data_IF_867603062955
#
_entry.id   IF_867603062955
#
_cell.length_a   1.000
_cell.length_b   1.000
_cell.length_c   1.000
_cell.angle_alpha   90.00
_cell.angle_beta   90.00
_cell.angle_gamma   90.00
#
_symmetry.space_group_name_H-M   'P 1'
#
loop_
_entity.id
_entity.type
_entity.pdbx_description
1 polymer ?
#
# COMPACT_ATOMS: atom_id res chain seq x y z
N UNK A 1 -5.81 -9.00 -8.79
CA UNK A 1 -6.51 -10.15 -7.66
C UNK A 1 -5.00 -10.17 -6.76
N UNK A 2 -5.30 -10.23 -5.27
CA UNK A 2 -4.81 -10.70 -4.65
C UNK A 2 -5.13 -12.39 -3.85
N UNK A 3 -4.16 -12.96 -4.37
CA UNK A 3 -4.10 -14.63 -4.09
C UNK A 3 -3.39 -14.66 -2.82
N UNK A 4 -4.15 -15.56 -1.82
CA UNK A 4 -3.25 -16.14 -0.50
C UNK A 4 -2.24 -17.05 -1.19
N UNK A 5 -1.29 -17.27 -0.06
CA UNK A 5 -0.18 -18.24 -0.24
C UNK A 5 -0.39 -19.76 -0.44
N UNK A 6 -2.14 -20.05 0.21
CA UNK A 6 -2.41 -21.13 -0.14
C UNK A 6 -2.98 -21.37 -1.65
N UNK A 7 -3.98 -20.42 -2.27
CA UNK A 7 -4.47 -20.36 -3.33
C UNK A 7 -3.06 -20.19 -4.58
N UNK A 8 -1.89 -19.48 -4.15
CA UNK A 8 -0.78 -19.62 -4.70
C UNK A 8 -0.40 -20.84 -5.53
N UNK A 9 -0.04 -21.37 -4.00
CA UNK A 9 0.19 -23.09 -3.91
C UNK A 9 -0.51 -24.03 -5.05
N UNK A 10 -2.05 -23.67 -4.75
CA UNK A 10 -3.00 -23.98 -5.89
C UNK A 10 -3.09 -24.47 -6.93
N UNK A 11 -2.75 -22.74 -7.44
CA UNK A 11 -2.76 -22.12 -8.79
C UNK A 11 -0.72 -23.22 -9.31
N UNK A 12 0.53 -23.45 -8.68
CA UNK A 12 0.93 -23.88 -9.33
C UNK A 12 0.73 -25.34 -8.90
N UNK A 13 0.42 -26.05 -8.22
CA UNK A 13 -0.03 -27.34 -8.74
C UNK A 13 -0.28 -28.15 -9.76
N UNK A 14 -1.44 -26.74 -10.75
CA UNK A 14 -1.63 -27.17 -12.27
C UNK A 14 -0.71 -27.09 -13.31
N UNK A 15 0.13 -26.29 -12.65
CA UNK A 15 1.74 -26.21 -13.68
C UNK A 15 3.10 -27.39 -13.08
N UNK A 16 3.04 -27.54 -11.80
CA UNK A 16 4.34 -28.06 -11.28
C UNK A 16 3.91 -29.13 -10.80
N UNK A 17 3.82 -31.02 -10.91
CA UNK A 17 3.43 -31.67 -9.95
C UNK A 17 4.10 -31.92 -8.40
N UNK A 18 5.15 -31.07 -8.26
CA UNK A 18 5.59 -31.37 -6.69
C UNK A 18 5.54 -28.66 -6.21
N UNK A 19 4.44 -28.53 -5.94
CA UNK A 19 4.18 -27.49 -6.05
C UNK A 19 5.14 -26.87 -4.10
N UNK A 20 5.89 -25.77 -4.42
CA UNK A 20 6.30 -25.22 -3.33
C UNK A 20 5.58 -25.38 -1.94
N UNK A 21 5.83 -25.38 -0.74
CA UNK A 21 4.94 -25.37 0.77
C UNK A 21 4.54 -23.74 0.57
N UNK A 22 3.54 -23.25 1.00
CA UNK A 22 3.17 -22.39 1.67
C UNK A 22 4.26 -21.27 2.22
N UNK A 23 5.14 -21.80 3.26
CA UNK A 23 6.26 -21.34 3.89
C UNK A 23 7.04 -20.99 2.90
N UNK A 24 7.74 -21.84 1.93
CA UNK A 24 8.19 -21.53 1.00
C UNK A 24 8.28 -20.61 0.28
N UNK A 25 7.13 -20.18 -0.36
CA UNK A 25 6.41 -19.38 -1.06
C UNK A 25 6.44 -17.46 -0.66
N UNK A 26 6.15 -17.99 0.73
CA UNK A 26 6.25 -16.68 1.90
C UNK A 26 7.65 -16.32 1.76
N UNK A 27 8.98 -17.27 2.15
CA UNK A 27 10.09 -16.84 2.29
C UNK A 27 10.48 -16.11 0.63
N UNK A 28 10.23 -16.94 -0.28
CA UNK A 28 10.86 -16.41 -1.14
C UNK A 28 10.07 -15.25 -1.71
N UNK A 29 8.79 -14.47 -1.50
CA UNK A 29 8.36 -13.16 -1.56
C UNK A 29 9.18 -11.86 -0.64
N UNK A 30 9.11 -12.84 0.86
CA UNK A 30 10.26 -11.89 1.76
C UNK A 30 11.40 -11.56 0.79
N UNK A 31 11.67 -12.70 0.21
CA UNK A 31 13.84 -12.80 0.08
C UNK A 31 13.81 -11.66 -1.09
N UNK A 32 12.49 -11.49 -2.03
CA UNK A 32 12.86 -10.71 -3.10
C UNK A 32 12.42 -9.31 -2.96
N UNK A 33 11.23 -9.09 -1.24
CA UNK A 33 11.33 -7.59 -0.89
C UNK A 33 12.97 -7.01 -0.19
N UNK A 34 13.42 -7.36 0.02
CA UNK A 34 14.57 -6.89 0.44
C UNK A 34 15.77 -6.23 -0.89
N UNK A 35 15.21 -6.71 -1.80
CA UNK A 35 16.01 -6.35 -2.70
C UNK A 35 15.09 -5.24 -4.18
N UNK A 36 13.70 -5.07 -3.57
CA UNK A 36 13.13 -4.32 -3.98
C UNK A 36 13.49 -2.51 -3.93
N UNK A 37 14.28 -2.42 -3.30
CA UNK A 37 15.22 -1.10 -3.27
C UNK A 37 15.93 -0.95 -4.14
N UNK A 38 17.06 -1.61 -4.54
CA UNK A 38 18.17 -2.12 -5.70
C UNK A 38 17.08 -2.08 -6.69
N UNK A 39 16.30 -2.66 -7.36
CA UNK A 39 15.55 -3.02 -8.05
C UNK A 39 14.98 -1.58 -8.98
N UNK A 40 14.37 -0.86 -7.64
CA UNK A 40 13.63 0.60 -8.00
C UNK A 40 14.51 1.59 -8.62
N UNK A 41 16.20 1.06 -8.28
CA UNK A 41 16.97 2.40 -8.56
C UNK A 41 17.95 2.07 -9.78
N UNK A 42 17.47 0.25 -10.27
CA UNK A 42 18.16 0.14 -11.71
C UNK A 42 17.22 -0.02 -12.57
N UNK A 43 15.78 -0.15 -12.76
CA UNK A 43 14.67 -0.69 -13.65
C UNK A 43 14.75 0.53 -14.07
N UNK A 44 14.86 0.40 -15.78
CA UNK A 44 15.08 1.95 -16.56
C UNK A 44 13.66 2.48 -16.53
N UNK A 45 13.45 3.79 -16.74
CA UNK A 45 12.12 4.35 -17.09
C UNK A 45 11.40 3.87 -18.43
N UNK A 46 10.05 3.96 -18.55
CA UNK A 46 9.53 3.29 -19.93
C UNK A 46 9.97 4.34 -21.09
N UNK A 47 10.29 3.62 -21.85
CA UNK A 47 9.87 4.40 -23.16
C UNK A 47 9.20 4.69 -23.61
N UNK A 48 7.97 4.39 -23.54
CA UNK A 48 6.73 4.86 -24.00
C UNK A 48 5.76 5.07 -23.00
N UNK A 49 5.89 6.21 -22.79
CA UNK A 49 5.50 7.14 -21.41
C UNK A 49 4.43 8.50 -22.15
N UNK A 50 2.80 8.26 -20.82
CA UNK A 50 2.17 9.03 -21.53
C UNK A 50 2.36 10.75 -20.92
N UNK A 51 1.82 11.71 -21.53
CA UNK A 51 1.96 13.14 -21.25
C UNK A 51 2.03 13.54 -20.04
N UNK A 52 0.61 12.75 -19.06
CA UNK A 52 0.25 13.27 -17.69
C UNK A 52 0.79 12.21 -16.73
N UNK A 53 1.43 12.79 -15.68
CA UNK A 53 1.79 11.50 -14.65
C UNK A 53 0.75 11.98 -13.53
N UNK A 54 0.43 10.61 -12.91
CA UNK A 54 -0.84 10.92 -11.53
C UNK A 54 0.29 10.05 -10.62
N UNK A 55 0.17 11.26 -9.87
CA UNK A 55 0.72 10.50 -8.85
C UNK A 55 -0.54 10.24 -7.29
N UNK A 56 -0.46 8.84 -6.55
CA UNK A 56 -1.27 9.04 -5.46
C UNK A 56 -1.01 8.49 -4.37
N UNK A 57 -0.57 9.66 -3.54
CA UNK A 57 -0.19 8.86 -1.62
C UNK A 57 -1.15 9.17 -0.90
N UNK A 58 -1.17 7.91 -0.13
CA UNK A 58 -2.04 7.51 0.58
C UNK A 58 -1.54 6.91 2.04
N UNK A 59 -2.11 7.26 3.07
CA UNK A 59 -1.14 6.65 4.33
C UNK A 59 -2.42 5.35 4.35
N UNK A 60 -2.16 4.18 4.98
CA UNK A 60 -2.77 3.09 5.39
C UNK A 60 -2.18 2.61 6.98
N UNK A 61 -3.23 2.30 7.68
CA UNK A 61 -2.77 1.65 9.01
C UNK A 61 -2.85 -0.05 8.48
N UNK A 62 -1.82 -0.30 8.48
CA UNK A 62 -1.94 -2.36 8.31
C UNK A 62 -1.47 -3.06 9.64
N UNK A 63 -2.42 -3.85 9.71
CA UNK A 63 -2.31 -4.60 11.14
C UNK A 63 -1.30 -5.38 10.89
N UNK A 64 0.12 -5.46 12.06
CA UNK A 64 1.18 -6.74 11.91
C UNK A 64 0.66 -7.56 13.16
N UNK A 65 1.33 -8.56 12.92
CA UNK A 65 1.45 -9.26 13.58
C UNK A 65 3.09 -9.81 14.27
N UNK A 66 3.42 -9.59 15.76
CA UNK A 66 4.41 -9.83 15.99
C UNK A 66 4.93 -11.65 15.76
N UNK A 67 5.80 -11.87 16.00
CA UNK A 67 6.74 -13.00 15.65
C UNK A 67 6.06 -13.96 16.30
N UNK A 68 6.37 -13.95 17.51
CA UNK A 68 5.65 -14.72 18.74
C UNK A 68 3.98 -14.83 18.89
N UNK A 69 3.33 -13.63 18.07
CA UNK A 69 2.03 -14.05 17.79
C UNK A 69 1.92 -14.64 16.55
N UNK A 70 2.27 -14.97 15.54
CA UNK A 70 2.57 -15.35 14.26
C UNK A 70 2.71 -16.81 14.64
N UNK A 71 3.54 -17.10 15.88
CA UNK A 71 3.57 -18.60 15.86
C UNK A 71 2.79 -18.92 16.71
N UNK A 72 1.91 -18.32 17.68
CA UNK A 72 0.83 -18.84 18.67
C UNK A 72 -0.21 -19.05 17.23
N UNK A 73 -0.36 -18.36 16.33
CA UNK A 73 -1.24 -18.74 14.80
C UNK A 73 -0.74 -19.75 13.97
N UNK A 74 0.45 -20.16 14.12
CA UNK A 74 1.14 -21.70 13.33
C UNK A 74 0.69 -22.60 13.73
N UNK A 75 0.46 -22.92 14.88
CA UNK A 75 -0.38 -24.03 15.81
C UNK A 75 -1.12 -24.75 15.14
N UNK A 76 -1.41 -25.82 15.58
CA UNK A 76 -3.15 -26.55 15.10
C UNK A 76 -4.09 -25.66 16.19
N UNK A 77 -5.00 -24.94 15.03
CA UNK A 77 -5.84 -24.86 15.66
C UNK A 77 -6.83 -25.43 16.67
N UNK A 78 -6.49 -25.31 17.92
CA UNK A 78 -7.21 -26.48 18.87
C UNK A 78 -8.69 -25.70 18.74
N UNK A 79 -9.57 -26.73 17.85
CA UNK A 79 -10.95 -25.75 18.24
C UNK A 79 -11.38 -26.50 19.60
N UNK A 80 -10.71 -25.19 20.16
CA UNK A 80 -11.82 -24.97 21.82
C UNK A 80 -13.17 -24.75 21.30
N UNK A 81 -14.09 -25.51 21.85
CA UNK A 81 -15.57 -25.18 21.50
C UNK A 81 -16.04 -23.72 21.33
N UNK A 82 -16.42 -22.97 20.81
CA UNK A 82 -16.67 -21.99 20.72
C UNK A 82 -17.25 -21.97 21.82
N UNK A 83 -17.13 -21.10 23.25
CA UNK A 83 -18.60 -21.43 24.27
C UNK A 83 -19.59 -20.30 23.59
N UNK A 84 -20.45 -21.05 23.70
CA UNK A 84 -21.69 -20.62 23.33
C UNK A 84 -21.70 -18.93 23.43
N UNK A 85 -21.60 -18.30 22.70
CA UNK A 85 -22.13 -16.76 22.87
C UNK A 85 -22.92 -16.49 23.29
N UNK A 86 -23.18 -15.78 24.40
CA UNK A 86 -24.69 -15.69 25.03
C UNK A 86 -25.54 -14.62 24.22
N UNK A 87 -25.49 -15.37 22.91
CA UNK A 87 -27.32 -14.83 22.13
C UNK A 87 -28.17 -14.50 22.69
N UNK A 88 -28.39 -13.43 22.81
CA UNK A 88 -29.73 -12.69 23.79
C UNK A 88 -29.18 -12.31 24.76
N UNK A 89 -28.22 -11.48 25.11
CA UNK A 89 -29.02 -10.30 26.28
C UNK A 89 -29.37 -8.96 25.46
N UNK A 90 -30.86 -8.99 26.18
CA UNK A 90 -31.63 -8.52 25.47
C UNK A 90 -31.09 -6.73 25.28
N UNK A 91 -31.60 -5.99 24.23
CA UNK A 91 -31.76 -4.64 24.13
C UNK A 91 -31.78 -3.39 25.37
N UNK A 92 -32.13 -3.75 26.25
CA UNK A 92 -32.46 -3.52 27.44
C UNK A 92 -31.22 -3.55 28.29
N UNK A 93 -30.30 -4.62 28.93
CA UNK A 93 -29.13 -5.17 29.55
C UNK A 93 -27.76 -3.90 29.00
N UNK A 94 -27.77 -4.10 27.61
CA UNK A 94 -26.93 -2.75 26.80
C UNK A 94 -26.95 -1.42 27.22
N UNK A 95 -28.19 -1.24 27.71
CA UNK A 95 -27.81 0.03 28.24
C UNK A 95 -27.81 0.63 29.84
N UNK A 96 -27.97 -0.24 30.48
CA UNK A 96 -27.33 -0.40 31.99
C UNK A 96 -26.05 -0.87 32.08
N UNK A 97 -25.44 -1.17 31.43
CA UNK A 97 -23.64 -1.08 31.45
C UNK A 97 -23.31 -0.01 30.40
N UNK A 98 -22.94 0.99 31.15
CA UNK A 98 -22.57 1.96 30.53
C UNK A 98 -21.80 1.53 29.49
N UNK A 99 -21.72 2.39 28.03
CA UNK A 99 -20.98 1.64 26.45
C UNK A 99 -18.90 1.78 27.41
N UNK A 100 -18.23 0.47 27.31
CA UNK A 100 -16.82 0.55 27.80
C UNK A 100 -16.13 1.88 26.95
N UNK A 101 -15.96 2.57 27.71
CA UNK A 101 -15.19 4.40 26.89
C UNK A 101 -14.63 3.91 26.07
N UNK A 102 -14.75 4.01 24.90
CA UNK A 102 -14.28 4.17 23.54
C UNK A 102 -12.59 4.47 23.53
N UNK A 103 -12.08 3.36 23.95
CA UNK A 103 -10.27 3.50 23.64
C UNK A 103 -9.76 4.53 22.99
N UNK A 104 -8.84 5.33 23.89
CA UNK A 104 -8.40 6.89 23.29
C UNK A 104 -8.38 6.41 21.70
N UNK A 105 -7.61 7.29 20.97
CA UNK A 105 -7.89 7.16 19.20
C UNK A 105 -6.95 6.44 19.03
N UNK A 106 -5.44 6.45 19.90
CA UNK A 106 -4.53 5.83 20.14
C UNK A 106 -4.25 4.59 20.51
N UNK A 107 -4.89 3.61 21.05
CA UNK A 107 -5.46 2.66 21.13
C UNK A 107 -5.73 1.70 20.13
N UNK A 108 -5.85 2.08 19.01
CA UNK A 108 -6.70 1.12 17.90
C UNK A 108 -5.33 0.04 17.49
N UNK A 109 -3.97 0.27 17.57
CA UNK A 109 -2.78 -0.07 16.69
C UNK A 109 -1.42 -0.33 17.92
N UNK A 110 -2.18 -1.28 19.04
CA UNK A 110 -0.76 -2.21 19.34
C UNK A 110 -0.01 -2.63 18.49
N UNK A 111 -1.07 -3.19 17.22
CA UNK A 111 -0.48 -4.03 16.01
C UNK A 111 -0.64 -3.38 14.83
N UNK A 112 -1.03 -2.08 14.65
CA UNK A 112 -1.20 -1.50 13.42
C UNK A 112 0.22 -0.72 13.44
N UNK A 113 0.82 -1.07 12.08
CA UNK A 113 1.82 -0.38 11.64
C UNK A 113 1.17 1.16 10.58
N UNK A 114 1.59 2.37 10.23
CA UNK A 114 1.32 3.09 9.27
C UNK A 114 2.35 2.84 7.92
N UNK A 115 1.93 2.40 7.15
CA UNK A 115 2.43 2.24 5.66
C UNK A 115 1.46 3.62 5.07
N UNK A 116 3.11 4.09 4.15
CA UNK A 116 2.45 5.21 2.90
C UNK A 116 3.26 4.13 1.70
N UNK A 117 1.78 4.65 1.10
CA UNK A 117 2.13 4.19 -0.29
C UNK A 117 1.88 5.00 -1.27
N UNK A 118 2.38 4.90 -2.35
CA UNK A 118 2.75 5.84 -3.43
C UNK A 118 2.21 5.01 -4.71
N UNK A 119 1.39 5.41 -5.58
CA UNK A 119 0.95 4.86 -6.94
C UNK A 119 1.27 5.74 -7.80
N UNK A 120 2.08 5.61 -9.07
CA UNK A 120 2.45 6.59 -10.30
C UNK A 120 2.26 5.49 -11.23
N UNK A 121 1.24 6.57 -12.29
CA UNK A 121 1.02 6.39 -13.62
C UNK A 121 1.02 7.47 -14.89
N UNK A 122 0.81 7.14 -15.84
CA UNK A 122 0.85 8.47 -16.86
C UNK A 122 -0.49 7.29 -17.50
N UNK A 123 -0.94 8.72 -18.12
CA UNK A 123 -1.98 8.95 -19.14
C UNK A 123 -2.11 9.45 -20.27
N UNK A 124 -1.74 8.70 -21.46
CA UNK A 124 -1.57 9.54 -22.62
C UNK A 124 -2.89 10.63 -23.37
N UNK A 125 -2.60 11.31 -23.73
CA UNK A 125 -3.49 12.24 -24.69
C UNK A 125 -4.39 11.40 -25.93
N UNK A 126 -5.20 11.60 -26.18
CA UNK A 126 -5.65 11.10 -27.35
C UNK A 126 -6.94 12.08 -27.67
N UNK A 127 -6.42 13.32 -28.17
CA UNK A 127 -7.51 14.67 -28.66
C UNK A 127 -7.45 14.90 -27.28
N UNK A 128 -9.24 15.09 -26.95
CA UNK A 128 -10.04 15.33 -25.27
C UNK A 128 -9.83 14.79 -24.05
N UNK A 129 -9.52 13.14 -24.99
CA UNK A 129 -9.56 11.83 -24.09
C UNK A 129 -8.22 11.70 -23.69
N UNK A 130 -7.90 11.52 -21.84
CA UNK A 130 -7.10 10.48 -21.66
C UNK A 130 -6.90 9.43 -21.77
N UNK A 131 -5.97 8.65 -22.15
CA UNK A 131 -6.10 6.77 -21.99
C UNK A 131 -4.84 6.27 -21.23
N UNK A 132 -5.33 5.55 -20.08
CA UNK A 132 -4.62 4.75 -19.07
C UNK A 132 -5.29 3.62 -18.76
N UNK A 133 -4.72 3.46 -17.43
CA UNK A 133 -3.10 4.15 -16.64
C UNK A 133 -2.30 2.93 -17.51
N UNK A 134 -1.13 3.78 -17.87
CA UNK A 134 0.29 3.07 -18.25
C UNK A 134 1.19 3.20 -17.41
N UNK A 135 2.02 2.33 -17.62
CA UNK A 135 3.38 2.49 -17.35
C UNK A 135 2.73 2.46 -15.21
N UNK A 136 2.23 1.68 -14.76
CA UNK A 136 2.06 1.59 -13.53
C UNK A 136 3.51 1.17 -12.71
N UNK A 137 3.49 2.30 -11.71
CA UNK A 137 4.39 1.64 -10.18
C UNK A 137 3.59 2.17 -9.02
N UNK A 138 4.26 0.94 -8.36
CA UNK A 138 3.89 0.92 -6.85
C UNK A 138 5.13 0.98 -6.03
N UNK A 139 5.09 2.12 -4.87
CA UNK A 139 6.15 1.54 -3.75
C UNK A 139 5.30 1.97 -2.45
N UNK A 140 5.67 1.44 -1.31
CA UNK A 140 5.08 1.32 0.40
C UNK A 140 6.30 1.10 0.96
N UNK A 141 6.08 1.89 2.03
CA UNK A 141 7.14 1.69 3.15
C UNK A 141 6.80 1.85 4.41
N UNK A 142 7.17 1.55 5.78
CA UNK A 142 7.03 1.75 6.99
C UNK A 142 7.96 2.48 7.75
N UNK A 143 8.51 3.64 6.33
CA UNK A 143 9.44 4.35 7.04
C UNK A 143 8.74 6.06 6.93
N UNK A 144 9.35 7.21 7.30
CA UNK A 144 8.83 8.28 7.26
C UNK A 144 8.77 8.40 5.92
N UNK A 145 6.94 9.29 5.85
CA UNK A 145 6.75 9.68 5.07
C UNK A 145 7.30 10.04 4.05
N UNK A 146 8.59 10.68 4.23
CA UNK A 146 8.81 11.74 3.14
C UNK A 146 9.73 10.91 2.51
N UNK A 147 10.19 9.50 2.89
CA UNK A 147 10.86 8.65 1.80
C UNK A 147 9.80 8.27 0.73
N UNK A 148 8.14 8.28 0.90
CA UNK A 148 7.52 8.43 -0.51
C UNK A 148 7.42 9.27 -1.09
N UNK A 149 7.71 10.38 -0.78
CA UNK A 149 7.63 11.60 -1.84
C UNK A 149 9.36 11.62 -2.69
N UNK A 150 10.34 11.91 -1.63
CA UNK A 150 11.89 11.15 -2.26
C UNK A 150 11.72 10.41 -3.43
N UNK A 151 10.81 9.39 -3.13
CA UNK A 151 10.85 8.02 -4.43
C UNK A 151 9.85 8.66 -5.65
N UNK A 152 8.59 9.33 -5.23
CA UNK A 152 7.86 9.83 -6.16
C UNK A 152 8.86 10.84 -6.96
N UNK A 153 9.28 11.60 -6.35
CA UNK A 153 10.06 13.15 -7.23
C UNK A 153 10.85 12.67 -7.63
N UNK A 154 11.90 11.53 -7.58
CA UNK A 154 13.26 10.87 -8.52
C UNK A 154 12.50 9.98 -9.32
N UNK A 155 11.47 9.44 -9.28
CA UNK A 155 10.64 8.82 -10.19
C UNK A 155 10.14 9.47 -11.29
N UNK A 156 9.60 10.70 -10.92
CA UNK A 156 9.16 11.96 -12.03
C UNK A 156 9.98 12.22 -12.43
N UNK A 157 11.43 12.61 -11.97
CA UNK A 157 12.30 13.00 -12.65
C UNK A 157 13.02 11.71 -13.62
N UNK A 158 13.54 10.89 -13.28
CA UNK A 158 13.68 9.42 -14.07
C UNK A 158 12.89 9.58 -15.16
N UNK A 159 11.60 9.59 -15.45
CA UNK A 159 10.42 9.63 -16.22
C UNK A 159 10.33 10.66 -17.06
N UNK A 160 10.98 11.69 -16.53
CA UNK A 160 11.06 13.22 -17.81
C UNK A 160 9.89 14.26 -17.36
N UNK A 161 9.47 13.93 -15.88
CA UNK A 161 8.68 14.82 -15.77
C UNK A 161 9.14 16.32 -14.75
N UNK A 162 9.15 17.32 -14.75
CA UNK A 162 9.99 18.20 -14.52
C UNK A 162 10.15 19.58 -14.62
N UNK A 163 10.66 20.51 -14.68
CA UNK A 163 10.57 21.84 -14.98
C UNK A 163 10.53 22.48 -16.38
N UNK A 164 11.30 21.46 -17.31
CA UNK A 164 11.60 21.73 -18.56
C UNK A 164 10.87 21.30 -19.55
N UNK A 165 9.59 20.71 -19.29
CA UNK A 165 8.76 19.70 -20.07
C UNK A 165 7.26 20.20 -19.46
N UNK A 166 6.65 20.14 -21.30
CA UNK A 166 5.00 20.23 -21.37
C UNK A 166 4.25 19.42 -20.91
N UNK A 167 5.07 18.24 -19.86
CA UNK A 167 4.66 17.50 -19.22
C UNK A 167 3.73 17.56 -17.67
N UNK A 168 2.86 17.29 -17.88
CA UNK A 168 1.76 17.72 -15.97
C UNK A 168 2.28 16.34 -15.19
N UNK A 169 2.24 16.76 -14.32
CA UNK A 169 2.16 16.10 -12.95
C UNK A 169 1.06 16.95 -12.28
N UNK A 170 0.15 15.57 -11.93
CA UNK A 170 -1.29 15.85 -11.04
C UNK A 170 -0.86 14.99 -9.68
N UNK A 171 -1.01 15.52 -8.46
CA UNK A 171 -0.92 14.91 -7.26
C UNK A 171 -2.09 14.57 -6.68
N UNK A 172 -2.73 13.47 -6.06
CA UNK A 172 -3.21 13.11 -5.24
C UNK A 172 -2.91 12.60 -3.92
N UNK A 173 -3.61 13.11 -3.02
CA UNK A 173 -3.30 13.30 -1.71
C UNK A 173 -4.99 12.97 -0.84
N UNK A 174 -4.85 12.20 0.61
CA UNK A 174 -6.22 12.06 1.38
C UNK A 174 -5.95 13.87 1.84
N UNK A 175 -7.06 13.82 2.52
CA UNK A 175 -7.11 15.42 3.48
C UNK A 175 -5.88 14.98 5.03
N UNK A 176 -4.83 14.41 4.66
CA UNK A 176 -4.08 14.58 6.03
C UNK A 176 -3.14 16.01 5.85
N UNK A 177 -3.13 16.26 7.11
CA UNK A 177 -2.35 17.71 6.85
C UNK A 177 -0.76 17.27 6.57
N UNK A 178 -0.06 16.66 6.85
CA UNK A 178 1.05 16.04 6.61
C UNK A 178 1.40 15.73 5.22
N UNK A 179 1.00 15.03 4.26
CA UNK A 179 0.83 15.02 3.44
C UNK A 179 0.56 15.85 2.07
N UNK A 180 -0.45 16.61 2.62
CA UNK A 180 -0.08 18.22 2.29
C UNK A 180 1.42 19.27 2.16
N UNK A 181 1.74 19.15 3.37
CA UNK A 181 2.84 19.91 3.49
C UNK A 181 3.87 19.00 2.85
N UNK A 182 3.83 17.78 2.86
CA UNK A 182 5.27 17.47 1.74
C UNK A 182 4.79 17.59 0.43
N UNK A 183 3.71 17.44 -0.09
CA UNK A 183 3.19 17.83 -1.88
C UNK A 183 3.40 19.21 -1.56
N UNK A 184 3.55 20.75 -0.93
CA UNK A 184 4.36 21.81 -1.16
C UNK A 184 5.74 21.69 -1.12
N UNK A 185 6.36 20.74 0.05
CA UNK A 185 7.55 20.70 -0.71
C UNK A 185 8.41 20.01 -1.68
N UNK A 186 7.81 18.91 -1.87
CA UNK A 186 8.89 18.05 -3.17
C UNK A 186 8.36 18.05 -4.39
N UNK A 187 6.96 18.96 -4.47
CA UNK A 187 6.52 19.47 -5.71
C UNK A 187 5.85 20.51 -5.68
N UNK A 188 6.50 21.54 -5.48
CA UNK A 188 5.85 22.84 -5.58
C UNK A 188 5.43 23.31 -6.72
N UNK A 189 4.88 24.71 -6.88
CA UNK A 189 3.90 25.05 -7.90
C UNK A 189 4.70 25.33 -9.08
N UNK A 190 5.85 25.85 -8.82
CA UNK A 190 7.09 26.08 -9.47
C UNK A 190 8.03 24.84 -9.58
N UNK A 191 8.70 23.56 -10.31
CA UNK A 191 8.30 23.65 -11.85
C UNK A 191 7.15 22.89 -11.80
N UNK A 192 5.96 22.59 -11.09
CA UNK A 192 4.85 21.81 -11.25
C UNK A 192 3.79 22.47 -11.16
N UNK A 193 3.48 23.34 -12.11
CA UNK A 193 2.54 24.04 -12.13
C UNK A 193 1.02 23.75 -11.94
N UNK A 194 0.76 22.07 -12.82
CA UNK A 194 -0.57 21.51 -12.72
C UNK A 194 -0.74 20.59 -11.96
N UNK A 195 -1.02 21.20 -10.58
CA UNK A 195 -1.15 20.75 -9.46
C UNK A 195 -2.45 20.94 -8.69
N UNK A 196 -3.20 19.84 -8.77
CA UNK A 196 -4.82 19.75 -8.38
C UNK A 196 -5.04 19.15 -6.93
#
# INVERSE_FOLDING_TARGET
TRVSFAEAREILGWFVPQPPSTEVLEKVVLGLGHHTQEWFAQVAPPEDDGEVLVILIDGKCVPTAKAAELEKRRGPRTDKPKAASPRHRGRADRKARGRPARGKKGDKSKNGKLVTMVVMYTLRRDGELLLGPLNRRVYASFGPKRHAFEFAVDEAKRRGFGADTDRVVQILTDGDPDLHRYTDEYFPAEPYPARI
#
